data_IF_771087672095
#
_entry.id   IF_771087672095
#
_cell.length_a   1.000
_cell.length_b   1.000
_cell.length_c   1.000
_cell.angle_alpha   90.00
_cell.angle_beta   90.00
_cell.angle_gamma   90.00
#
_symmetry.space_group_name_H-M   'P 1'
#
loop_
_entity.id
_entity.type
_entity.pdbx_description
1 polymer ?
#
# COMPACT_ATOMS: atom_id res chain seq x y z
N UNK A 1 -5.40 -18.88 -19.02
CA UNK A 1 -6.03 -18.31 -18.42
C UNK A 1 -5.79 -17.97 -17.45
N UNK A 2 -6.37 -16.69 -16.95
CA UNK A 2 -6.34 -15.55 -15.56
C UNK A 2 -7.55 -16.30 -14.28
N UNK A 3 -6.79 -17.01 -13.27
CA UNK A 3 -7.72 -17.42 -12.37
C UNK A 3 -8.49 -17.02 -11.25
N UNK A 4 -9.56 -16.73 -11.21
CA UNK A 4 -10.00 -15.70 -10.68
C UNK A 4 -9.61 -15.01 -9.73
N UNK A 5 -8.77 -15.65 -8.58
CA UNK A 5 -8.00 -15.15 -7.68
C UNK A 5 -6.80 -13.64 -8.43
N UNK A 6 -6.32 -14.54 -9.26
CA UNK A 6 -5.34 -13.27 -9.80
C UNK A 6 -6.33 -12.16 -10.37
N UNK A 7 -7.51 -12.56 -10.96
CA UNK A 7 -8.14 -11.32 -11.46
C UNK A 7 -8.89 -10.10 -10.36
N UNK A 8 -8.99 -10.45 -9.19
CA UNK A 8 -9.38 -10.03 -8.10
C UNK A 8 -8.37 -9.21 -7.68
N UNK A 9 -6.91 -9.92 -7.98
CA UNK A 9 -5.80 -9.10 -7.30
C UNK A 9 -5.51 -8.05 -8.18
N UNK A 10 -5.62 -8.41 -9.32
CA UNK A 10 -5.31 -7.19 -10.82
C UNK A 10 -6.76 -6.06 -10.36
N UNK A 11 -7.79 -6.96 -10.31
CA UNK A 11 -8.39 -5.23 -10.27
C UNK A 11 -8.43 -4.33 -9.00
N UNK A 12 -7.96 -5.05 -7.76
CA UNK A 12 -7.97 -4.40 -6.55
C UNK A 12 -6.60 -3.47 -6.38
N UNK A 13 -5.59 -4.29 -7.64
CA UNK A 13 -4.18 -3.37 -7.52
C UNK A 13 -4.61 -1.91 -8.55
N UNK A 14 -5.33 -2.17 -9.46
CA UNK A 14 -5.81 -0.77 -10.30
C UNK A 14 -6.39 -0.42 -9.50
N UNK A 15 -7.44 -0.28 -8.62
CA UNK A 15 -8.36 -0.06 -8.31
C UNK A 15 -7.42 1.57 -7.52
N UNK A 16 -6.43 0.15 -6.33
CA UNK A 16 -5.68 1.57 -5.50
C UNK A 16 -4.80 2.19 -6.01
N UNK A 17 -4.09 1.83 -7.32
CA UNK A 17 -3.47 2.54 -8.39
C UNK A 17 -3.80 3.88 -8.81
N UNK A 18 -5.19 3.71 -9.29
CA UNK A 18 -6.43 4.75 -9.47
C UNK A 18 -6.58 5.59 -8.21
N UNK A 19 -7.12 4.81 -6.99
CA UNK A 19 -7.12 6.20 -5.78
C UNK A 19 -6.03 7.25 -5.25
N UNK A 20 -4.61 6.25 -5.81
CA UNK A 20 -3.70 6.87 -4.94
C UNK A 20 -3.26 8.38 -6.02
N UNK A 21 -3.80 8.14 -7.15
CA UNK A 21 -3.28 8.98 -8.58
C UNK A 21 -4.45 10.02 -7.98
N UNK A 22 -5.52 9.96 -7.59
CA UNK A 22 -6.41 11.03 -6.98
C UNK A 22 -6.01 11.57 -5.80
N UNK A 23 -5.72 11.21 -4.54
CA UNK A 23 -4.86 11.65 -3.62
C UNK A 23 -3.52 12.63 -3.63
N UNK A 24 -3.23 12.52 -5.00
CA UNK A 24 -1.46 12.91 -5.44
C UNK A 24 -0.56 12.17 -6.09
N UNK A 25 -0.27 11.14 -5.63
CA UNK A 25 0.33 10.22 -6.40
C UNK A 25 0.65 10.19 -8.01
N UNK A 26 0.03 11.20 -8.37
CA UNK A 26 0.27 11.56 -9.93
C UNK A 26 0.44 10.20 -11.09
N UNK A 27 1.56 9.87 -10.60
CA UNK A 27 2.83 7.95 -10.77
C UNK A 27 2.48 7.11 -10.77
N UNK A 28 1.67 7.22 -9.45
CA UNK A 28 1.11 5.68 -9.22
C UNK A 28 0.46 4.51 -10.02
N UNK A 29 0.94 3.47 -10.30
CA UNK A 29 0.37 2.82 -10.95
C UNK A 29 0.92 1.00 -10.74
N UNK A 30 -0.07 0.37 -11.49
CA UNK A 30 0.36 -1.79 -10.88
C UNK A 30 1.53 -1.42 -11.54
N UNK A 31 2.24 -2.58 -10.32
CA UNK A 31 3.48 -2.72 -11.04
C UNK A 31 3.84 -3.36 -11.99
N UNK A 32 4.90 -3.60 -12.79
CA UNK A 32 4.72 -4.48 -13.98
C UNK A 32 5.25 -6.10 -13.74
N UNK A 33 4.14 -6.84 -14.69
CA UNK A 33 4.84 -8.61 -14.81
C UNK A 33 6.46 -7.82 -15.29
N UNK A 34 6.95 -8.81 -14.46
CA UNK A 34 8.63 -9.90 -15.20
C UNK A 34 9.49 -9.42 -14.49
N UNK A 35 9.23 -7.96 -12.92
CA UNK A 35 10.12 -7.82 -11.90
C UNK A 35 10.53 -8.83 -11.54
N UNK A 36 11.82 -9.43 -11.32
CA UNK A 36 13.00 -10.41 -10.55
C UNK A 36 12.81 -10.72 -8.79
N UNK A 37 12.58 -9.15 -8.40
CA UNK A 37 12.43 -9.03 -6.95
C UNK A 37 10.96 -8.67 -6.98
N UNK A 38 10.32 -8.83 -5.90
CA UNK A 38 9.21 -8.72 -5.28
C UNK A 38 9.42 -7.13 -4.79
N UNK A 39 8.94 -6.21 -5.08
CA UNK A 39 9.09 -4.71 -4.74
C UNK A 39 7.29 -4.25 -4.57
N UNK A 40 6.46 -5.13 -4.10
CA UNK A 40 5.21 -4.64 -3.87
C UNK A 40 4.13 -4.62 -5.42
N UNK A 41 2.64 -4.24 -5.51
CA UNK A 41 1.97 -4.04 -6.00
C UNK A 41 1.79 -2.81 -6.80
N UNK A 42 2.67 -1.80 -6.46
CA UNK A 42 2.27 -0.41 -7.13
C UNK A 42 3.44 0.40 -6.87
N UNK A 43 3.94 0.93 -7.92
CA UNK A 43 5.28 1.69 -9.04
C UNK A 43 5.02 3.54 -8.76
N UNK A 44 5.94 3.82 -8.40
CA UNK A 44 5.69 5.60 -8.73
C UNK A 44 5.36 5.89 -7.80
N UNK A 45 5.55 5.39 -6.32
CA UNK A 45 5.69 6.20 -5.02
C UNK A 45 7.28 6.08 -4.90
N UNK A 46 7.75 7.02 -4.85
CA UNK A 46 9.05 7.00 -4.30
C UNK A 46 9.42 6.81 -2.88
N UNK A 47 9.88 6.03 -2.51
CA UNK A 47 10.44 5.67 -0.69
C UNK A 47 9.03 4.63 0.00
N UNK A 48 8.21 4.52 -1.24
CA UNK A 48 6.98 3.68 -0.24
C UNK A 48 6.27 2.77 -0.98
N UNK A 49 6.41 1.53 -0.17
CA UNK A 49 6.31 0.18 -0.48
C UNK A 49 4.46 0.02 -0.49
N UNK A 50 3.79 -0.05 -1.69
CA UNK A 50 2.71 -0.65 -1.62
C UNK A 50 1.97 -1.83 -2.11
N UNK A 51 1.57 -3.32 -0.97
CA UNK A 51 1.10 -4.34 -1.07
C UNK A 51 -0.32 -4.17 -1.35
N UNK A 52 -1.06 -5.23 -2.03
CA UNK A 52 -2.53 -4.71 -1.75
C UNK A 52 -2.81 -5.86 -1.78
N UNK A 53 -3.97 -5.87 -0.94
CA UNK A 53 -4.36 -7.67 -0.85
C UNK A 53 -6.04 -7.84 -0.98
N UNK A 54 -6.68 -8.44 -1.93
CA UNK A 54 -8.09 -8.83 -2.43
C UNK A 54 -8.38 -10.14 -1.37
N UNK A 55 -7.65 -10.54 -0.72
CA UNK A 55 -8.24 -12.13 -0.34
C UNK A 55 -8.97 -12.28 0.20
N UNK A 56 -10.20 -13.54 0.35
CA UNK A 56 -11.29 -13.98 1.31
C UNK A 56 -10.60 -13.94 2.66
N UNK A 57 -10.06 -14.66 2.94
CA UNK A 57 -9.34 -15.06 4.00
C UNK A 57 -8.19 -14.31 4.19
N UNK A 58 -8.18 -13.19 5.11
CA UNK A 58 -6.90 -11.86 5.91
C UNK A 58 -6.02 -12.88 6.78
N UNK A 59 -5.07 -12.94 6.58
CA UNK A 59 -3.51 -13.29 6.93
C UNK A 59 -2.90 -11.99 7.48
N UNK A 60 -3.09 -10.95 8.42
CA UNK A 60 -2.27 -10.35 8.68
C UNK A 60 -0.66 -10.04 8.99
N UNK A 61 -0.59 -11.07 9.86
CA UNK A 61 1.02 -11.83 10.50
C UNK A 61 1.54 -11.86 8.94
N UNK A 62 0.96 -12.54 8.09
CA UNK A 62 1.71 -13.16 6.60
C UNK A 62 1.93 -11.79 5.71
N UNK A 63 0.78 -10.73 5.67
CA UNK A 63 1.68 -9.82 4.11
C UNK A 63 1.99 -9.15 5.43
N UNK A 64 2.33 -8.62 6.81
CA UNK A 64 3.32 -7.47 6.75
C UNK A 64 4.77 -8.64 6.96
N UNK A 65 4.70 -9.68 7.19
CA UNK A 65 6.38 -10.32 6.32
C UNK A 65 6.28 -9.84 5.26
N UNK A 66 5.25 -10.14 4.42
CA UNK A 66 5.70 -10.32 2.60
C UNK A 66 6.02 -8.87 2.37
N UNK A 67 5.92 -7.70 3.06
CA UNK A 67 5.82 -5.91 3.10
C UNK A 67 7.10 -5.93 3.64
N UNK A 68 7.46 -6.14 5.14
CA UNK A 68 8.84 -6.24 5.02
C UNK A 68 9.97 -6.80 4.08
N UNK A 69 9.69 -7.84 3.74
CA UNK A 69 10.45 -7.90 2.88
C UNK A 69 10.35 -7.19 0.70
N UNK A 70 9.40 -6.98 0.79
CA UNK A 70 8.97 -5.71 -0.07
C UNK A 70 10.23 -5.01 -0.46
N UNK A 71 9.43 -3.99 0.76
CA UNK A 71 10.00 -3.09 1.40
C UNK A 71 11.98 -2.89 1.08
N UNK A 72 12.54 -3.60 1.95
CA UNK A 72 14.02 -4.18 1.22
C UNK A 72 14.03 -4.30 0.25
N UNK A 73 13.54 -5.23 -0.56
CA UNK A 73 13.81 -5.62 -2.02
C UNK A 73 13.51 -3.70 -2.97
N UNK A 74 12.72 -3.21 -2.10
CA UNK A 74 12.44 -1.84 -3.03
C UNK A 74 13.63 -0.49 -2.70
N UNK A 75 13.88 -0.92 -1.80
CA UNK A 75 14.57 0.21 -0.91
C UNK A 75 13.99 1.19 -0.78
N UNK A 76 12.41 0.79 -0.28
CA UNK A 76 11.48 2.32 0.11
C UNK A 76 11.68 2.12 1.99
N UNK A 77 11.25 3.19 1.78
CA UNK A 77 11.79 3.54 3.65
C UNK A 77 10.25 3.31 4.40
N UNK A 78 9.54 3.21 3.59
CA UNK A 78 7.71 2.61 4.24
C UNK A 78 7.15 2.26 3.93
N UNK A 79 6.42 1.67 4.17
CA UNK A 79 4.87 0.74 3.44
C UNK A 79 3.62 0.30 3.90
N UNK A 80 3.03 -0.18 3.48
CA UNK A 80 1.63 -0.50 4.01
C UNK A 80 0.96 -1.54 3.14
N UNK A 81 0.48 -2.60 3.64
CA UNK A 81 -0.78 -3.39 3.09
C UNK A 81 -2.12 -2.74 2.80
N UNK A 82 -2.51 -2.75 1.72
CA UNK A 82 -3.87 -2.51 1.46
C UNK A 82 -5.08 -2.87 1.53
N UNK A 83 -5.62 -3.51 2.24
CA UNK A 83 -6.51 -4.57 2.42
C UNK A 83 -7.95 -4.72 1.67
N UNK A 84 -8.38 -5.35 0.63
CA UNK A 84 -9.55 -4.68 0.51
C UNK A 84 -11.14 -5.57 1.65
N UNK A 85 -11.67 -4.13 1.64
CA UNK A 85 -12.93 -4.48 2.47
C UNK A 85 -14.20 -4.84 1.53
N UNK A 86 -14.30 -6.11 1.89
CA UNK A 86 -15.81 -7.08 1.59
C UNK A 86 -16.96 -6.16 1.19
N UNK A 87 -17.60 -6.14 -0.04
CA UNK A 87 -18.60 -5.68 -0.57
C UNK A 87 -18.25 -4.17 -0.18
N UNK A 88 -16.91 -3.36 -0.65
CA UNK A 88 -17.12 -2.21 -0.77
C UNK A 88 -16.29 -2.10 -1.84
N UNK A 89 -16.55 -1.25 -2.97
CA UNK A 89 -15.73 -1.22 -4.38
C UNK A 89 -14.84 0.48 -4.22
N UNK A 90 -14.91 0.99 -3.03
CA UNK A 90 -14.18 2.34 -2.65
C UNK A 90 -13.07 2.18 -2.01
N UNK A 91 -12.11 2.33 -2.68
CA UNK A 91 -10.60 2.32 -1.59
C UNK A 91 -10.49 3.59 -0.32
N UNK A 92 -11.38 3.99 -0.04
CA UNK A 92 -11.61 4.95 0.84
C UNK A 92 -12.23 4.49 1.83
N UNK A 93 -12.83 3.31 1.83
CA UNK A 93 -13.33 2.59 2.91
C UNK A 93 -12.36 1.24 2.99
N UNK A 94 -11.39 0.91 2.38
CA UNK A 94 -10.39 -0.16 2.56
C UNK A 94 -9.68 0.00 3.81
N UNK A 95 -8.91 -1.08 4.24
CA UNK A 95 -8.00 -0.83 5.50
C UNK A 95 -6.52 -0.80 4.56
N UNK A 96 -5.73 0.05 5.73
CA UNK A 96 -4.60 0.30 5.44
C UNK A 96 -3.54 -0.17 6.73
N UNK A 97 -3.02 -1.23 6.90
CA UNK A 97 -2.39 -1.92 7.71
C UNK A 97 -1.13 -1.70 7.32
N UNK A 98 -0.26 -1.54 8.43
CA UNK A 98 1.44 -1.60 8.37
C UNK A 98 1.71 -1.66 10.23
N UNK A 99 3.10 -1.88 10.43
CA UNK A 99 3.69 -2.76 11.78
C UNK A 99 3.68 -1.14 12.35
N UNK A 100 3.35 -1.82 13.38
CA UNK A 100 2.80 -0.18 14.56
C UNK A 100 3.92 1.03 14.74
N UNK A 101 5.31 0.30 14.96
CA UNK A 101 6.18 1.01 14.66
C UNK A 101 6.41 1.77 13.39
N UNK A 102 6.25 1.06 12.35
CA UNK A 102 5.75 2.06 10.70
C UNK A 102 5.33 3.02 11.04
N UNK A 103 4.11 2.60 11.89
CA UNK A 103 2.62 3.80 11.90
C UNK A 103 3.29 5.39 12.78
N UNK A 104 3.90 4.66 13.69
CA UNK A 104 4.66 5.44 14.71
C UNK A 104 5.27 6.39 14.28
N UNK A 105 6.63 6.08 13.19
CA UNK A 105 7.78 6.68 12.57
C UNK A 105 6.91 7.90 11.68
N UNK A 106 5.78 7.17 10.83
CA UNK A 106 5.13 8.50 10.27
C UNK A 106 4.64 9.24 10.98
N UNK A 107 3.94 8.89 12.35
CA UNK A 107 3.71 10.15 12.57
C UNK A 107 4.15 10.92 13.54
N UNK A 108 5.45 11.04 14.23
CA UNK A 108 6.42 11.35 14.18
C UNK A 108 6.68 12.05 12.66
N UNK A 109 7.36 12.08 12.09
CA UNK A 109 7.36 12.99 10.89
C UNK A 109 6.33 13.81 10.17
N UNK A 110 5.38 13.47 10.45
CA UNK A 110 3.98 13.99 10.08
C UNK A 110 3.99 15.61 11.05
N UNK A 111 4.74 15.08 12.44
CA UNK A 111 4.42 16.34 13.35
C UNK A 111 5.89 17.42 13.47
N UNK A 112 6.59 16.71 12.36
CA UNK A 112 7.88 18.11 12.29
C UNK A 112 7.53 19.33 11.73
N UNK A 113 7.92 20.80 11.80
CA UNK A 113 7.26 21.74 11.94
C UNK A 113 7.06 22.38 10.31
N UNK A 114 8.27 21.41 9.08
CA UNK A 114 8.03 21.65 8.20
C UNK A 114 7.45 20.81 7.15
N UNK A 115 6.24 19.57 7.75
CA UNK A 115 5.95 18.86 7.20
C UNK A 115 4.45 18.43 7.44
N UNK A 116 4.01 18.89 8.52
CA UNK A 116 2.30 19.07 8.77
C UNK A 116 1.70 20.18 9.15
N UNK A 117 1.06 20.57 8.24
CA UNK A 117 0.14 21.33 8.13
C UNK A 117 -1.62 20.94 8.88
N UNK A 118 -1.69 19.94 9.83
CA UNK A 118 -2.08 19.15 10.28
C UNK A 118 -2.06 18.60 11.36
N UNK A 119 -0.75 19.64 11.75
CA UNK A 119 -0.63 19.35 13.22
C UNK A 119 -1.99 19.64 14.58
N UNK A 120 -2.07 19.06 15.33
CA UNK A 120 -3.36 19.16 16.10
C UNK A 120 -2.88 20.23 17.16
N UNK A 121 -3.89 21.51 17.24
CA UNK A 121 -2.99 22.46 18.48
C UNK A 121 -3.15 21.92 19.86
N UNK A 122 -2.50 21.98 20.72
CA UNK A 122 -2.66 21.47 22.12
C UNK A 122 -3.10 22.61 23.04
#
# INVERSE_FOLDING_TARGET
MTSPQKRKGSAAELAVAKWLRKLGWIHAERSRAGWTDDRGDIDGMPGVCIEVKAEKKIDIPGYLRELEVEIENSKAWTGAVIIKRRGSTNVDDWYAVMPAKVWGELMVMLDQPNGNPATPLN
#
